data_IF_533081014640
#
_entry.id   IF_533081014640
#
_cell.length_a   1.000
_cell.length_b   1.000
_cell.length_c   1.000
_cell.angle_alpha   90.00
_cell.angle_beta   90.00
_cell.angle_gamma   90.00
#
_symmetry.space_group_name_H-M   'P 1'
#
loop_
_entity.id
_entity.type
_entity.pdbx_description
1 polymer ?
#
# COMPACT_ATOMS: atom_id res chain seq x y z
N UNK A 1 -4.56 -19.37 -18.84
CA UNK A 1 -4.53 -17.77 -18.78
C UNK A 1 -3.04 -17.98 -18.39
N UNK A 2 -2.50 -17.03 -19.52
CA UNK A 2 -0.84 -16.85 -19.26
C UNK A 2 -0.09 -16.33 -17.38
N UNK A 3 0.79 -16.91 -17.19
CA UNK A 3 1.43 -16.80 -16.09
C UNK A 3 1.20 -15.61 -15.05
N UNK A 4 1.85 -14.72 -16.04
CA UNK A 4 1.91 -13.20 -15.94
C UNK A 4 0.78 -12.39 -15.46
N UNK A 5 -0.61 -12.62 -16.53
CA UNK A 5 -1.86 -12.54 -15.79
C UNK A 5 -2.31 -12.96 -14.75
N UNK A 6 -2.34 -14.06 -14.40
CA UNK A 6 -2.48 -14.52 -12.91
C UNK A 6 -1.41 -13.92 -11.71
N UNK A 7 -0.33 -13.51 -11.99
CA UNK A 7 0.52 -12.72 -10.88
C UNK A 7 0.45 -11.73 -10.74
N UNK A 8 -0.27 -10.76 -11.71
CA UNK A 8 -0.90 -9.40 -11.75
C UNK A 8 -2.61 -9.33 -11.16
N UNK A 9 -2.74 -10.39 -11.37
CA UNK A 9 -4.26 -9.92 -10.45
C UNK A 9 -4.19 -10.59 -9.19
N UNK A 10 -3.24 -11.49 -9.03
CA UNK A 10 -2.64 -11.50 -7.15
C UNK A 10 -2.50 -10.27 -6.84
N UNK A 11 -1.71 -9.45 -7.43
CA UNK A 11 -1.38 -7.93 -6.98
C UNK A 11 -2.17 -7.10 -6.82
N UNK A 12 -3.61 -7.10 -7.46
CA UNK A 12 -4.42 -6.18 -7.44
C UNK A 12 -4.96 -5.93 -6.50
N UNK A 13 -5.42 -6.90 -5.32
CA UNK A 13 -6.04 -6.93 -3.99
C UNK A 13 -5.17 -6.07 -2.86
N UNK A 14 -3.69 -6.51 -3.13
CA UNK A 14 -3.34 -5.55 -1.71
C UNK A 14 -3.16 -4.42 -2.68
N UNK A 15 -2.72 -3.64 -3.96
CA UNK A 15 -2.55 -2.85 -4.47
C UNK A 15 -4.06 -1.89 -4.13
N UNK A 16 -4.93 -2.28 -4.61
CA UNK A 16 -6.32 -1.77 -4.13
C UNK A 16 -6.67 -1.62 -2.82
N UNK A 17 -6.05 -2.33 -1.90
CA UNK A 17 -6.27 -1.96 -0.07
C UNK A 17 -4.90 -0.93 -0.29
N UNK A 18 -4.04 -0.75 -0.55
CA UNK A 18 -3.01 0.63 -0.76
C UNK A 18 -3.92 1.55 -0.68
N UNK A 19 -4.32 1.64 -2.04
CA UNK A 19 -4.74 2.93 -2.77
C UNK A 19 -5.97 3.52 -1.64
N UNK A 20 -7.04 2.30 -1.32
CA UNK A 20 -8.36 2.88 -0.34
C UNK A 20 -7.39 3.37 0.80
N UNK A 21 -6.54 2.43 1.60
CA UNK A 21 -6.15 2.88 2.88
C UNK A 21 -5.37 4.52 3.33
N UNK A 22 -4.75 4.33 1.79
CA UNK A 22 -4.00 5.85 1.97
C UNK A 22 -4.77 7.32 1.92
N UNK A 23 -6.06 6.95 0.89
CA UNK A 23 -7.30 8.00 1.06
C UNK A 23 -8.01 7.78 1.85
N UNK A 24 -7.98 6.96 3.03
CA UNK A 24 -8.70 7.19 4.80
C UNK A 24 -7.90 7.50 5.06
N UNK A 25 -6.39 7.25 5.15
CA UNK A 25 -5.33 8.35 6.24
C UNK A 25 -5.55 9.93 5.86
N UNK A 26 -5.46 9.82 4.70
CA UNK A 26 -4.65 11.47 4.00
C UNK A 26 -6.43 11.95 4.85
N UNK A 27 -7.48 11.85 4.60
CA UNK A 27 -8.93 12.65 4.68
C UNK A 27 -8.96 12.21 6.18
N UNK A 28 -8.37 11.42 6.92
CA UNK A 28 -8.38 11.42 8.56
C UNK A 28 -7.26 12.12 8.94
N UNK A 29 -6.40 12.46 8.61
CA UNK A 29 -4.98 12.83 9.04
C UNK A 29 -5.34 14.40 9.39
N UNK A 30 -6.33 15.13 8.93
CA UNK A 30 -6.63 16.39 9.33
C UNK A 30 -7.42 16.60 10.71
N UNK A 31 -7.44 15.85 11.30
CA UNK A 31 -8.65 15.53 12.30
C UNK A 31 -7.66 15.58 13.41
N UNK A 32 -6.77 16.87 13.33
CA UNK A 32 -5.62 16.47 14.78
C UNK A 32 -5.83 17.65 15.38
N UNK A 33 -7.45 17.42 16.04
CA UNK A 33 -8.57 18.10 16.80
C UNK A 33 -8.01 17.19 18.48
N UNK A 34 -7.83 18.34 19.36
CA UNK A 34 -7.84 17.72 21.19
C UNK A 34 -9.11 16.73 21.36
N UNK A 35 -10.27 16.55 20.42
CA UNK A 35 -11.73 15.85 20.57
C UNK A 35 -11.46 14.70 19.96
N UNK A 36 -9.91 14.11 19.34
CA UNK A 36 -10.16 12.73 18.76
C UNK A 36 -10.50 11.73 19.71
N UNK A 37 -11.58 11.18 19.38
CA UNK A 37 -12.12 9.78 20.25
C UNK A 37 -11.48 8.99 20.04
N UNK A 38 -11.07 8.13 20.76
CA UNK A 38 -10.19 7.00 21.10
C UNK A 38 -10.21 5.88 20.17
N UNK A 39 -11.58 5.78 19.99
CA UNK A 39 -12.44 4.93 18.29
C UNK A 39 -11.61 5.64 16.73
N UNK A 40 -11.48 6.85 16.99
CA UNK A 40 -10.81 7.22 15.54
C UNK A 40 -9.49 7.20 15.30
N UNK A 41 -8.76 7.53 16.47
CA UNK A 41 -7.56 6.81 16.86
C UNK A 41 -7.01 5.96 16.67
N UNK A 42 -7.52 4.83 17.32
CA UNK A 42 -7.78 3.34 16.76
C UNK A 42 -7.80 3.06 15.12
N UNK A 43 -8.66 3.28 14.58
CA UNK A 43 -9.16 3.34 13.40
C UNK A 43 -8.21 3.96 12.36
N UNK A 44 -7.77 5.30 12.35
CA UNK A 44 -6.26 5.37 11.90
C UNK A 44 -5.13 4.43 12.03
N UNK A 45 -4.61 4.16 13.26
CA UNK A 45 -3.78 3.09 13.18
C UNK A 45 -3.80 2.08 12.65
N UNK A 46 -5.12 1.55 12.65
CA UNK A 46 -5.60 0.15 12.22
C UNK A 46 -5.26 0.27 10.44
N UNK A 47 -5.44 1.29 9.90
CA UNK A 47 -5.07 1.40 8.34
C UNK A 47 -3.76 1.38 8.20
N UNK A 48 -3.40 2.37 9.34
CA UNK A 48 -2.13 2.76 8.85
C UNK A 48 -1.10 0.97 8.83
N UNK A 49 -1.83 0.09 10.00
CA UNK A 49 -1.17 -0.82 9.61
C UNK A 49 -0.98 -1.87 8.89
N UNK A 50 -2.37 -1.60 7.95
CA UNK A 50 -3.07 -2.42 6.87
C UNK A 50 -2.11 -2.04 5.72
N UNK A 51 -1.82 -0.56 5.31
CA UNK A 51 -0.74 -0.22 4.18
C UNK A 51 0.50 -0.07 4.42
N UNK A 52 0.90 -0.77 5.76
CA UNK A 52 2.30 -1.06 5.96
C UNK A 52 2.59 -2.73 5.45
N UNK A 53 1.50 -3.77 5.64
CA UNK A 53 1.37 -4.80 5.40
C UNK A 53 1.26 -5.09 3.96
N UNK A 54 0.39 -4.49 3.32
CA UNK A 54 -0.05 -4.54 1.89
C UNK A 54 1.08 -3.64 0.84
N UNK A 55 1.92 -2.92 1.52
CA UNK A 55 3.28 -2.26 1.15
C UNK A 55 3.86 -3.49 1.19
N UNK A 56 4.31 -3.81 2.22
CA UNK A 56 5.64 -5.28 2.29
C UNK A 56 5.06 -6.26 1.69
N UNK A 57 3.62 -7.00 1.41
CA UNK A 57 3.02 -7.77 0.95
C UNK A 57 3.55 -7.80 -1.05
N UNK A 58 3.38 -6.19 -1.48
CA UNK A 58 3.58 -6.36 -3.44
C UNK A 58 5.30 -6.27 -3.32
N UNK A 59 6.07 -6.13 -2.00
CA UNK A 59 7.55 -5.68 -2.15
C UNK A 59 8.30 -7.03 -1.63
N UNK A 60 7.45 -8.26 -1.45
CA UNK A 60 7.72 -9.73 -0.58
C UNK A 60 9.01 -10.20 -1.94
N UNK A 61 9.98 -10.62 -1.50
CA UNK A 61 10.53 -11.58 -2.56
C UNK A 61 10.69 -13.02 -2.31
N UNK A 62 9.95 -13.57 -1.54
CA UNK A 62 9.62 -15.08 -1.14
C UNK A 62 9.24 -15.61 -2.44
N UNK A 63 9.58 -16.71 -2.78
CA UNK A 63 9.72 -18.01 -3.93
C UNK A 63 8.49 -17.91 -4.41
N UNK A 64 7.29 -18.20 -3.83
CA UNK A 64 5.99 -18.21 -3.89
C UNK A 64 4.66 -16.85 -4.12
N UNK A 65 5.28 -15.59 -3.93
CA UNK A 65 4.26 -14.32 -3.82
C UNK A 65 4.15 -14.06 -5.12
N UNK A 66 3.35 -13.46 -5.58
CA UNK A 66 3.24 -12.10 -6.66
C UNK A 66 3.74 -10.95 -6.06
N UNK A 67 4.36 -10.52 -6.70
CA UNK A 67 5.54 -8.68 -6.02
C UNK A 67 6.11 -8.24 -7.31
N UNK A 68 6.11 -7.11 -7.32
CA UNK A 68 6.88 -6.36 -7.94
C UNK A 68 8.39 -6.42 -8.18
N UNK A 69 9.25 -6.96 -7.19
CA UNK A 69 10.39 -7.52 -7.36
C UNK A 69 10.32 -8.61 -8.24
N UNK A 70 9.56 -9.60 -8.05
CA UNK A 70 9.25 -10.68 -9.52
C UNK A 70 9.03 -10.24 -10.72
N UNK A 71 8.14 -9.80 -10.68
CA UNK A 71 8.23 -8.38 -12.17
C UNK A 71 9.48 -7.67 -12.60
N UNK A 72 9.85 -7.29 -11.44
CA UNK A 72 11.58 -6.52 -11.91
C UNK A 72 12.42 -7.52 -12.11
N UNK A 73 12.42 -8.91 -11.70
CA UNK A 73 13.14 -9.92 -12.17
C UNK A 73 12.78 -10.58 -13.96
N UNK A 74 11.49 -10.72 -13.89
CA UNK A 74 11.39 -11.00 -15.46
C UNK A 74 11.38 -9.74 -15.88
N UNK A 75 11.26 -8.64 -15.69
CA UNK A 75 12.30 -7.44 -17.06
C UNK A 75 13.40 -7.89 -17.31
N UNK A 76 14.06 -7.39 -15.89
CA UNK A 76 15.51 -7.78 -16.16
C UNK A 76 16.12 -9.19 -16.47
N UNK A 77 15.65 -9.78 -16.77
CA UNK A 77 16.14 -11.30 -17.31
C UNK A 77 15.29 -11.46 -18.28
N UNK A 78 14.58 -10.46 -19.22
CA UNK A 78 14.16 -10.10 -20.37
C UNK A 78 13.11 -11.54 -20.83
N UNK A 79 12.36 -11.87 -19.72
CA UNK A 79 11.02 -13.23 -19.42
C UNK A 79 10.01 -12.03 -19.75
N UNK A 80 9.85 -10.76 -19.45
CA UNK A 80 8.61 -10.30 -19.83
C UNK A 80 9.45 -8.65 -20.40
N UNK A 81 8.72 -8.63 -21.33
CA UNK A 81 9.09 -7.48 -22.26
C UNK A 81 8.30 -6.29 -21.99
N UNK A 82 8.51 -5.14 -22.07
CA UNK A 82 7.68 -3.78 -21.20
C UNK A 82 8.03 -2.83 -22.41
N UNK A 83 7.27 -2.01 -23.09
CA UNK A 83 7.65 -0.78 -23.85
C UNK A 83 8.81 0.14 -23.27
N UNK A 84 8.54 0.61 -22.24
CA UNK A 84 9.59 1.14 -21.28
C UNK A 84 9.85 0.94 -19.67
N UNK A 85 11.31 -0.14 -20.20
CA UNK A 85 11.58 -0.59 -19.39
C UNK A 85 12.45 0.42 -18.39
N UNK A 86 12.85 1.93 -19.15
CA UNK A 86 13.79 2.46 -17.94
C UNK A 86 12.72 3.48 -17.51
N UNK A 87 11.69 3.24 -17.79
CA UNK A 87 10.83 4.31 -16.98
C UNK A 87 10.31 3.12 -15.52
N UNK A 88 9.80 2.43 -15.93
CA UNK A 88 9.90 1.38 -14.84
C UNK A 88 11.25 0.77 -13.68
N UNK A 89 11.97 0.94 -14.22
CA UNK A 89 13.04 0.34 -13.60
C UNK A 89 13.42 1.74 -12.69
N UNK A 90 13.22 3.20 -12.81
CA UNK A 90 13.03 4.30 -12.36
C UNK A 90 12.92 4.71 -11.42
N UNK A 91 11.16 4.32 -11.82
CA UNK A 91 10.05 4.01 -10.59
C UNK A 91 10.37 2.86 -9.71
N UNK A 92 10.49 1.58 -9.85
CA UNK A 92 10.87 0.54 -9.20
C UNK A 92 12.05 0.79 -8.34
N UNK A 93 13.36 0.68 -8.41
CA UNK A 93 14.20 1.80 -7.98
C UNK A 93 14.14 2.48 -6.36
N UNK A 94 13.05 3.28 -7.05
CA UNK A 94 13.15 4.42 -6.39
C UNK A 94 12.07 4.54 -5.33
N UNK A 95 11.61 3.97 -5.94
CA UNK A 95 10.20 3.13 -4.85
C UNK A 95 10.48 2.05 -3.94
N UNK A 96 11.58 1.27 -4.14
CA UNK A 96 12.16 0.06 -3.49
C UNK A 96 12.64 0.76 -2.31
N UNK A 97 14.19 1.86 -2.86
CA UNK A 97 14.71 2.09 -1.38
C UNK A 97 13.76 2.63 -0.50
N UNK A 98 12.33 3.59 -0.40
CA UNK A 98 11.66 4.18 0.26
C UNK A 98 11.01 2.84 0.48
N UNK A 99 10.29 1.73 0.61
CA UNK A 99 10.03 0.48 1.11
C UNK A 99 10.71 0.01 2.32
N UNK A 100 11.82 0.03 1.84
CA UNK A 100 13.16 -0.60 2.86
C UNK A 100 12.49 -0.93 4.29
N UNK A 101 12.47 0.33 4.72
CA UNK A 101 11.90 0.65 6.35
C UNK A 101 10.63 0.19 6.67
N UNK A 102 9.44 -0.04 5.84
CA UNK A 102 8.13 -1.21 5.80
C UNK A 102 8.28 -2.23 5.77
N UNK A 103 9.15 -2.89 5.03
CA UNK A 103 9.75 -4.67 4.72
C UNK A 103 9.79 -4.06 6.82
N UNK A 104 11.07 -3.56 7.05
CA UNK A 104 11.36 -4.35 8.42
C UNK A 104 10.18 -3.63 9.60
N UNK A 105 9.40 -3.01 9.37
CA UNK A 105 8.96 -2.37 10.61
C UNK A 105 7.65 -4.07 10.27
N UNK A 106 7.09 -4.23 8.99
CA UNK A 106 5.99 -5.52 9.16
C UNK A 106 6.69 -6.81 9.65
N UNK A 107 8.11 -7.21 9.64
CA UNK A 107 8.81 -8.09 10.57
C UNK A 107 8.72 -7.74 11.56
N UNK A 108 9.00 -6.71 12.68
CA UNK A 108 8.60 -6.79 14.10
C UNK A 108 7.60 -6.37 13.95
N UNK A 109 6.29 -5.76 13.39
CA UNK A 109 4.66 -6.03 13.51
C UNK A 109 4.33 -7.69 14.18
N UNK A 110 4.81 -8.03 12.83
CA UNK A 110 4.17 -9.53 12.85
C UNK A 110 4.99 -10.25 14.58
N UNK A 111 6.45 -10.02 14.69
CA UNK A 111 7.46 -10.88 16.12
C UNK A 111 6.46 -10.09 17.20
N UNK A 112 6.07 -8.92 17.32
CA UNK A 112 5.17 -8.55 18.29
C UNK A 112 3.36 -8.28 18.85
N UNK A 113 3.10 -9.50 17.94
CA UNK A 113 1.80 -9.99 18.01
C UNK A 113 1.02 -9.79 19.46
N UNK A 114 1.70 -9.54 20.61
CA UNK A 114 1.58 -9.65 21.87
C UNK A 114 1.83 -8.68 22.83
N UNK A 115 2.34 -7.37 21.84
CA UNK A 115 2.99 -6.53 22.87
C UNK A 115 1.53 -5.23 23.04
N UNK A 116 1.35 -4.95 24.21
CA UNK A 116 0.78 -3.51 23.96
C UNK A 116 1.45 -2.57 23.91
N UNK A 117 1.45 -1.84 22.29
CA UNK A 117 2.02 -0.79 21.41
C UNK A 117 1.06 0.14 22.17
N UNK A 118 2.15 1.29 22.80
CA UNK A 118 1.28 2.58 23.07
C UNK A 118 1.46 3.34 21.68
N UNK A 119 0.29 3.74 21.49
CA UNK A 119 -0.02 4.20 20.18
C UNK A 119 1.01 5.52 19.86
N UNK A 120 0.71 6.09 20.69
CA UNK A 120 1.85 7.48 20.57
C UNK A 120 3.36 7.23 20.71
N UNK A 121 4.19 6.21 21.21
CA UNK A 121 5.35 5.86 20.76
C UNK A 121 5.48 5.54 19.43
N UNK A 122 4.37 4.53 18.95
CA UNK A 122 4.55 3.99 17.95
C UNK A 122 4.67 5.54 16.14
N UNK A 123 3.65 6.37 16.61
CA UNK A 123 3.99 7.90 15.46
C UNK A 123 5.26 8.57 16.01
N UNK A 124 5.91 8.39 17.02
CA UNK A 124 6.80 9.36 17.53
C UNK A 124 8.54 8.43 16.73
N UNK A 125 8.02 6.79 16.81
CA UNK A 125 8.92 6.22 16.59
C UNK A 125 9.25 6.35 14.70
N UNK A 126 7.81 6.28 14.11
CA UNK A 126 7.67 5.84 12.46
C UNK A 126 7.16 7.76 11.87
N UNK A 127 7.07 8.92 12.45
CA UNK A 127 6.55 10.02 12.14
C UNK A 127 7.19 10.07 10.20
N UNK A 128 8.48 9.81 10.27
CA UNK A 128 9.26 10.17 8.91
C UNK A 128 8.38 9.25 8.08
N UNK A 129 8.34 8.15 8.33
CA UNK A 129 8.01 6.78 7.96
C UNK A 129 6.78 7.31 7.08
N UNK A 130 5.36 7.73 7.84
CA UNK A 130 4.47 7.78 7.74
C UNK A 130 4.05 8.99 6.91
N UNK A 131 5.10 9.94 6.37
CA UNK A 131 4.79 10.94 5.49
C UNK A 131 5.38 10.19 4.20
N UNK A 132 6.00 9.78 3.81
CA UNK A 132 6.25 8.52 2.59
C UNK A 132 4.92 7.74 1.87
N UNK A 133 4.31 7.44 3.20
CA UNK A 133 3.30 6.39 2.61
C UNK A 133 2.44 6.65 1.14
N UNK A 134 1.83 8.35 1.46
CA UNK A 134 1.46 8.95 0.24
C UNK A 134 1.90 8.30 -0.91
N UNK A 135 3.41 8.85 -1.04
CA UNK A 135 3.92 9.05 -2.49
C UNK A 135 4.29 7.75 -2.85
N UNK A 136 4.49 6.44 -1.72
CA UNK A 136 4.94 4.81 -1.80
C UNK A 136 3.46 4.15 -2.55
N UNK A 137 2.41 4.75 -1.58
CA UNK A 137 1.04 4.23 -2.55
C UNK A 137 0.87 4.63 -3.95
N UNK A 138 1.18 5.96 -4.59
CA UNK A 138 0.93 6.43 -5.99
C UNK A 138 2.14 5.86 -6.50
N UNK A 139 3.40 5.67 -6.08
CA UNK A 139 4.05 4.38 -6.57
C UNK A 139 3.99 3.22 -7.02
N UNK A 140 3.54 2.38 -6.27
CA UNK A 140 2.56 1.15 -6.20
C UNK A 140 1.10 1.17 -7.40
N UNK A 141 0.55 2.37 -7.21
CA UNK A 141 -0.46 2.27 -8.43
C UNK A 141 0.33 2.59 -9.75
N UNK A 142 1.10 3.68 -9.84
CA UNK A 142 2.01 3.54 -10.85
C UNK A 142 2.53 2.34 -11.78
N UNK A 143 3.59 1.81 -10.78
CA UNK A 143 4.00 0.64 -10.83
C UNK A 143 2.72 -0.73 -11.80
N UNK A 144 1.88 -0.69 -10.89
CA UNK A 144 0.67 -1.60 -11.43
C UNK A 144 0.13 -1.24 -12.60
N UNK A 145 -0.20 0.16 -13.09
CA UNK A 145 -0.67 0.49 -14.25
C UNK A 145 0.36 -0.02 -15.40
N UNK A 146 1.69 0.39 -15.26
CA UNK A 146 2.83 -0.41 -16.01
C UNK A 146 2.37 -1.36 -16.62
N UNK A 147 2.07 -2.69 -15.58
CA UNK A 147 2.29 -3.96 -15.86
C UNK A 147 0.63 -4.26 -16.50
N UNK A 148 -0.05 -4.16 -15.84
CA UNK A 148 -1.55 -3.67 -16.46
C UNK A 148 -1.68 -3.73 -17.97
N UNK A 149 -1.26 -2.68 -18.31
CA UNK A 149 -1.42 -2.13 -19.41
C UNK A 149 -0.62 -2.84 -20.46
N UNK A 150 0.62 -3.30 -20.22
CA UNK A 150 1.70 -4.27 -20.90
C UNK A 150 1.15 -5.79 -20.75
N UNK A 151 0.79 -5.84 -20.03
CA UNK A 151 0.18 -7.30 -19.92
C UNK A 151 -1.46 -7.61 -20.63
N UNK A 152 -1.94 -6.70 -20.08
CA UNK A 152 -3.64 -6.95 -20.56
C UNK A 152 -3.88 -6.25 -21.51
N UNK A 153 -3.31 -5.19 -22.34
CA UNK A 153 -3.40 -3.95 -22.64
C UNK A 153 -4.38 -2.80 -22.67
N UNK A 154 -4.73 -2.97 -21.42
CA UNK A 154 -5.36 -1.85 -20.52
C UNK A 154 -5.30 -1.96 -19.40
N UNK A 155 -5.52 -0.19 -18.49
CA UNK A 155 -5.35 0.17 -16.67
C UNK A 155 -6.64 -0.65 -16.57
N UNK A 156 -6.46 -1.57 -15.24
CA UNK A 156 -7.11 -1.91 -14.33
C UNK A 156 -7.92 -0.59 -13.68
N UNK A 157 -8.56 0.09 -13.08
CA UNK A 157 -9.22 0.80 -12.24
C UNK A 157 -9.87 0.47 -11.22
N UNK A 158 -9.17 0.85 -10.11
CA UNK A 158 -9.70 1.05 -8.86
C UNK A 158 -10.89 1.81 -8.13
N UNK A 159 -11.55 2.32 -8.80
CA UNK A 159 -12.29 3.23 -8.06
C UNK A 159 -13.85 3.18 -8.09
N UNK A 160 -14.49 2.30 -8.58
CA UNK A 160 -15.55 2.17 -8.79
C UNK A 160 -16.63 1.70 -7.17
N UNK A 161 -15.74 1.00 -6.43
CA UNK A 161 -16.19 0.43 -4.90
C UNK A 161 -14.77 1.64 -3.87
N UNK A 162 -14.34 2.27 -4.03
CA UNK A 162 -13.27 2.88 -3.22
C UNK A 162 -14.12 4.12 -2.68
N UNK A 163 -15.18 4.57 -3.32
CA UNK A 163 -15.48 5.56 -3.08
C UNK A 163 -17.31 5.15 -1.65
N UNK A 164 -17.27 4.55 -2.88
CA UNK A 164 -18.77 3.74 -1.36
C UNK A 164 -18.14 3.09 -0.45
N UNK A 165 -16.60 2.77 -0.10
CA UNK A 165 -16.36 2.58 1.34
C UNK A 165 -15.75 3.53 2.42
N UNK A 166 -15.48 4.47 1.23
CA UNK A 166 -14.87 6.12 2.19
C UNK A 166 -16.22 6.46 2.25
N UNK A 167 -17.46 6.66 1.82
CA UNK A 167 -18.47 7.04 1.80
C UNK A 167 -19.28 6.67 3.28
N UNK A 168 -19.20 5.13 3.68
CA UNK A 168 -19.81 4.26 4.37
C UNK A 168 -18.42 4.76 5.76
N UNK A 169 -17.33 4.77 5.85
CA UNK A 169 -16.60 5.14 6.33
C UNK A 169 -17.07 6.92 7.17
N UNK A 170 -16.99 7.72 6.14
CA UNK A 170 -17.57 9.27 6.76
C UNK A 170 -19.19 9.15 7.66
N UNK A 171 -20.21 7.98 6.91
CA UNK A 171 -20.75 7.87 8.09
C UNK A 171 -20.51 7.50 9.11
N UNK A 172 -19.84 6.42 9.39
CA UNK A 172 -19.18 6.02 10.74
C UNK A 172 -18.96 7.03 11.74
N UNK A 173 -17.64 7.97 11.24
CA UNK A 173 -17.13 9.10 11.85
C UNK A 173 -18.07 10.16 12.52
N UNK A 174 -19.06 10.52 11.64
CA UNK A 174 -19.95 11.87 11.32
C UNK A 174 -20.70 11.32 12.90
N UNK A 175 -21.18 10.18 13.32
CA UNK A 175 -22.12 9.32 14.53
C UNK A 175 -21.26 9.50 15.96
N UNK A 176 -20.08 9.17 15.76
CA UNK A 176 -19.29 9.32 16.99
C UNK A 176 -18.75 10.91 17.16
N UNK A 177 -18.96 11.52 16.47
CA UNK A 177 -18.23 13.23 16.56
C UNK A 177 -19.25 14.41 16.92
N UNK A 178 -20.28 13.97 17.68
CA UNK A 178 -21.35 14.21 18.24
C UNK A 178 -21.88 13.90 19.19
#
# INVERSE_FOLDING_TARGET
MNHYKKKLHDLYAPVSFISLNQKLIERYKGIHDSSINRYTLYCIITLFHNIVVDIGMVFDSAKRTSSFIKFNQYIKFEKLRINDSEEWTKLFDSTFRKVKPFIDLRKNFHAHKNAQFEINEFWEQHSEECDKIPMIAENCIKLFDILSQEILGYKLSFNSSENDIINQFDLIFSKYDS
#
